data_IF_275386508047
#
_entry.id   IF_275386508047
#
_cell.length_a   1.000
_cell.length_b   1.000
_cell.length_c   1.000
_cell.angle_alpha   90.00
_cell.angle_beta   90.00
_cell.angle_gamma   90.00
#
_symmetry.space_group_name_H-M   'P 1'
#
loop_
_entity.id
_entity.type
_entity.pdbx_description
1 polymer ?
#
# COMPACT_ATOMS: atom_id res chain seq x y z
N UNK A 1 15.69 7.01 1.31
CA UNK A 1 15.89 5.46 0.13
C UNK A 1 16.16 4.93 1.11
N UNK A 2 15.76 3.46 0.50
CA UNK A 2 15.88 2.03 1.54
C UNK A 2 16.03 0.97 -0.05
N UNK A 3 16.88 0.31 0.49
CA UNK A 3 16.44 -1.07 -0.45
C UNK A 3 15.80 -2.28 0.21
N UNK A 4 15.13 -2.77 -0.44
CA UNK A 4 13.95 -3.50 -0.11
C UNK A 4 13.71 -4.51 -0.81
N UNK A 5 14.12 -5.94 -0.48
CA UNK A 5 13.04 -7.62 -1.12
C UNK A 5 12.16 -7.51 -1.27
N UNK A 6 11.81 -8.07 -2.51
CA UNK A 6 10.23 -8.08 -3.55
C UNK A 6 10.37 -9.87 -3.34
N UNK A 7 9.68 -10.35 -2.66
CA UNK A 7 9.03 -11.66 -2.74
C UNK A 7 7.61 -12.00 -3.43
N UNK A 8 8.11 -12.94 -4.81
CA UNK A 8 7.01 -12.46 -5.28
C UNK A 8 6.00 -14.10 -4.88
N UNK A 9 4.76 -14.33 -5.44
CA UNK A 9 4.43 -15.71 -5.08
C UNK A 9 5.18 -16.88 -5.53
N UNK A 10 5.63 -17.01 -6.72
CA UNK A 10 6.47 -17.70 -7.77
C UNK A 10 7.93 -18.46 -7.72
N UNK A 11 8.33 -17.45 -6.23
CA UNK A 11 9.69 -17.85 -5.54
C UNK A 11 10.76 -16.84 -5.95
N UNK A 12 10.48 -15.84 -7.00
CA UNK A 12 11.46 -14.41 -7.43
C UNK A 12 11.91 -13.83 -6.48
N UNK A 13 13.32 -13.30 -6.30
CA UNK A 13 13.68 -12.43 -4.95
C UNK A 13 13.84 -11.38 -5.81
N UNK A 14 13.75 -10.12 -5.47
CA UNK A 14 14.47 -9.18 -6.26
C UNK A 14 14.73 -7.99 -5.31
N UNK A 15 16.38 -7.36 -5.16
CA UNK A 15 16.50 -6.23 -4.19
C UNK A 15 16.08 -5.15 -5.27
N UNK A 16 15.57 -4.00 -4.70
CA UNK A 16 15.82 -2.81 -5.73
C UNK A 16 15.79 -1.77 -4.31
N UNK A 17 16.18 -0.74 -4.81
CA UNK A 17 15.87 0.78 -4.11
C UNK A 17 15.04 1.40 -4.22
N UNK A 18 14.30 1.99 -3.25
CA UNK A 18 13.03 2.63 -3.48
C UNK A 18 13.32 4.07 -3.06
N UNK A 19 12.61 5.20 -3.70
CA UNK A 19 12.34 5.85 -2.77
C UNK A 19 11.22 6.63 -2.61
N UNK A 20 10.09 7.26 -1.59
CA UNK A 20 9.59 7.25 -0.92
C UNK A 20 9.09 8.30 -0.13
N UNK A 21 7.87 8.76 0.67
CA UNK A 21 7.24 9.07 1.92
C UNK A 21 7.14 7.46 2.54
N UNK A 22 8.06 7.95 4.00
CA UNK A 22 8.14 6.99 5.17
C UNK A 22 6.73 7.19 5.84
N UNK A 23 5.66 6.11 5.98
CA UNK A 23 4.48 5.88 5.98
C UNK A 23 4.13 6.23 7.67
N UNK A 24 5.30 6.18 8.50
CA UNK A 24 5.04 7.07 10.26
C UNK A 24 4.92 8.36 9.63
N UNK A 25 5.54 9.08 8.74
CA UNK A 25 5.43 10.84 8.42
C UNK A 25 4.05 11.02 8.20
N UNK A 26 3.17 10.35 6.90
CA UNK A 26 1.66 10.44 6.68
C UNK A 26 1.06 10.18 8.07
N UNK A 27 1.31 9.24 8.88
CA UNK A 27 1.24 9.10 10.60
C UNK A 27 0.66 10.24 11.08
N UNK A 28 2.14 11.06 11.38
CA UNK A 28 2.16 12.41 12.14
C UNK A 28 1.90 13.33 11.80
N UNK A 29 1.07 13.27 10.57
CA UNK A 29 1.06 14.65 9.37
C UNK A 29 -0.60 14.65 9.71
N UNK A 30 -1.09 13.66 9.50
CA UNK A 30 -2.80 13.40 9.19
C UNK A 30 -3.46 13.27 10.55
N UNK A 31 -2.39 12.25 11.42
CA UNK A 31 -2.99 12.09 12.91
C UNK A 31 -4.13 11.43 13.02
N UNK A 32 -4.21 10.34 12.69
CA UNK A 32 -5.56 9.28 12.86
C UNK A 32 -5.98 9.33 14.02
N UNK A 33 -7.81 9.15 14.09
CA UNK A 33 -8.14 8.75 15.32
C UNK A 33 -7.51 8.24 16.52
N UNK A 34 -7.51 8.08 17.90
CA UNK A 34 -6.76 7.22 18.73
C UNK A 34 -7.35 5.66 18.69
N UNK A 35 -8.83 5.37 17.76
CA UNK A 35 -9.57 3.97 18.27
C UNK A 35 -8.88 3.51 16.83
N UNK A 36 -8.21 4.08 15.69
CA UNK A 36 -7.78 3.79 14.54
C UNK A 36 -6.80 2.17 14.65
N UNK A 37 -7.19 1.51 14.22
CA UNK A 37 -5.71 0.02 14.55
C UNK A 37 -5.88 -0.50 13.19
N UNK A 38 -6.09 -0.23 12.01
CA UNK A 38 -6.09 -0.48 11.14
C UNK A 38 -6.08 0.35 10.07
N UNK A 39 -5.22 0.03 8.82
CA UNK A 39 -4.98 1.16 7.17
C UNK A 39 -5.27 0.20 6.51
N UNK A 40 -6.32 1.12 5.19
CA UNK A 40 -6.64 0.30 4.20
C UNK A 40 -6.33 1.33 3.07
N UNK A 41 -5.76 0.34 2.02
CA UNK A 41 -5.09 0.71 0.72
C UNK A 41 -6.15 0.65 -0.23
N UNK A 42 -6.81 1.32 -0.82
CA UNK A 42 -7.82 1.61 -1.94
C UNK A 42 -6.64 1.86 -3.46
N UNK A 43 -6.50 0.83 -4.26
CA UNK A 43 -6.74 1.08 -5.26
C UNK A 43 -7.26 1.50 -7.08
N UNK A 44 -6.30 2.56 -7.71
CA UNK A 44 -7.03 2.33 -9.03
C UNK A 44 -7.00 1.44 -9.84
N UNK A 45 -6.67 0.49 -9.43
CA UNK A 45 -6.70 -1.02 -9.98
C UNK A 45 -8.19 -1.45 -9.65
N UNK A 46 -8.34 -2.47 -10.44
CA UNK A 46 -9.70 -3.78 -10.42
C UNK A 46 -9.37 -4.31 -9.87
N UNK A 47 -10.37 -5.45 -8.68
CA UNK A 47 -10.03 -6.61 -8.00
C UNK A 47 -10.45 -7.54 -8.67
N UNK A 48 -9.72 -9.08 -8.78
CA UNK A 48 -9.54 -10.17 -9.20
C UNK A 48 -10.98 -10.68 -9.79
N UNK A 49 -12.02 -10.33 -8.65
CA UNK A 49 -13.32 -10.89 -9.38
C UNK A 49 -14.48 -9.45 -9.43
N UNK A 50 -14.32 -7.96 -9.83
CA UNK A 50 -14.73 -7.01 -9.90
C UNK A 50 -14.64 -6.18 -9.04
N UNK A 51 -14.48 -4.64 -9.04
CA UNK A 51 -14.50 -3.94 -7.53
C UNK A 51 -13.68 -3.06 -7.99
N UNK A 52 -12.93 -2.56 -6.75
CA UNK A 52 -12.09 -1.29 -6.23
C UNK A 52 -10.96 -2.87 -5.49
N UNK A 53 -10.51 -2.71 -5.98
CA UNK A 53 -8.97 -3.32 -5.38
C UNK A 53 -8.23 -2.75 -3.95
N UNK A 54 -8.40 -3.68 -2.72
CA UNK A 54 -7.72 -2.69 -1.75
C UNK A 54 -7.27 -4.01 -0.82
N UNK A 55 -6.10 -3.33 0.14
CA UNK A 55 -5.40 -4.11 1.00
C UNK A 55 -5.60 -3.54 2.57
N UNK A 56 -5.87 -4.12 3.53
CA UNK A 56 -5.81 -3.78 5.01
C UNK A 56 -4.49 -4.26 5.93
N UNK A 57 -3.97 -3.10 6.04
CA UNK A 57 -2.45 -3.31 6.99
C UNK A 57 -3.35 -3.24 8.34
N UNK A 58 -2.20 -3.90 9.49
CA UNK A 58 -2.23 -3.41 11.02
C UNK A 58 -1.75 -2.24 11.25
N UNK A 59 -2.18 -0.92 11.58
CA UNK A 59 -1.71 0.17 11.51
C UNK A 59 -0.07 0.47 12.53
N UNK A 60 -0.50 -0.25 13.46
CA UNK A 60 1.26 -1.11 14.49
C UNK A 60 2.24 -1.81 13.13
N UNK A 61 1.84 -2.71 12.96
CA UNK A 61 2.19 -3.26 11.73
C UNK A 61 3.33 -2.03 11.29
N UNK A 62 2.49 -1.46 10.20
CA UNK A 62 2.68 -0.97 9.16
C UNK A 62 4.10 0.68 10.07
N UNK A 63 3.21 1.30 11.16
CA UNK A 63 4.86 1.91 11.93
C UNK A 63 5.86 1.09 12.09
N UNK A 64 5.61 -0.16 12.58
CA UNK A 64 6.87 -0.98 12.80
C UNK A 64 7.70 -1.15 11.42
N UNK A 65 7.18 -1.94 10.89
CA UNK A 65 7.97 -2.73 9.71
C UNK A 65 8.46 -1.76 8.15
N UNK A 66 8.78 -0.71 8.85
CA UNK A 66 9.34 0.44 8.01
C UNK A 66 8.77 0.40 6.60
N UNK A 67 7.76 0.62 6.87
CA UNK A 67 6.37 0.99 5.79
C UNK A 67 6.93 1.90 4.57
N UNK A 68 6.80 2.14 3.70
CA UNK A 68 7.40 2.84 2.53
C UNK A 68 6.57 3.34 1.73
N UNK A 69 5.50 4.54 1.51
CA UNK A 69 4.87 4.63 0.31
C UNK A 69 6.09 5.18 -0.98
N UNK A 70 6.04 4.51 -1.86
CA UNK A 70 7.37 4.29 -2.97
C UNK A 70 6.33 5.05 -4.13
N UNK A 71 7.34 6.13 -4.88
CA UNK A 71 6.87 6.59 -5.60
C UNK A 71 8.47 6.79 -6.66
N UNK A 72 9.63 6.09 -6.00
CA UNK A 72 11.07 6.11 -6.94
C UNK A 72 11.63 4.98 -6.94
N UNK A 73 12.32 4.41 -7.23
CA UNK A 73 13.11 3.61 -7.86
C UNK A 73 14.53 3.32 -8.63
N UNK A 74 15.25 3.32 -7.93
CA UNK A 74 16.87 3.39 -8.68
C UNK A 74 17.25 2.47 -9.16
N UNK A 75 18.11 2.76 -10.09
CA UNK A 75 19.04 1.70 -10.80
C UNK A 75 18.24 0.85 -11.80
N UNK A 76 16.63 1.01 -12.17
CA UNK A 76 16.32 0.50 -13.53
C UNK A 76 15.52 1.82 -14.32
N UNK A 77 16.11 1.95 -15.82
CA UNK A 77 15.62 2.94 -16.78
C UNK A 77 14.55 2.02 -16.91
N UNK A 78 13.23 2.60 -16.79
CA UNK A 78 12.24 2.52 -16.76
C UNK A 78 11.79 3.17 -17.99
N UNK A 79 11.14 2.93 -19.17
CA UNK A 79 10.26 4.29 -20.11
C UNK A 79 9.69 5.21 -19.35
N UNK A 80 9.58 6.17 -19.79
CA UNK A 80 9.15 7.07 -19.28
C UNK A 80 7.33 7.13 -19.42
N UNK A 81 7.16 5.90 -19.98
CA UNK A 81 5.38 5.86 -19.95
C UNK A 81 4.84 4.89 -18.67
N UNK A 82 5.83 4.33 -18.17
CA UNK A 82 5.94 3.74 -16.69
C UNK A 82 6.51 4.57 -15.63
N UNK A 83 5.69 6.03 -15.46
CA UNK A 83 5.69 7.32 -14.33
C UNK A 83 4.54 6.11 -13.31
N UNK A 84 5.51 4.96 -12.94
CA UNK A 84 5.05 5.13 -10.87
C UNK A 84 4.04 6.04 -10.28
N UNK A 85 2.89 4.70 -10.18
CA UNK A 85 2.00 4.79 -9.18
C UNK A 85 2.79 5.05 -7.44
N UNK A 86 1.94 5.42 -7.11
CA UNK A 86 1.74 5.46 -5.79
C UNK A 86 1.93 4.01 -5.20
N UNK A 87 2.84 3.18 -4.65
CA UNK A 87 3.30 1.89 -4.03
C UNK A 87 3.25 1.48 -2.57
N UNK A 88 2.81 0.75 -2.06
CA UNK A 88 2.37 0.64 -0.58
C UNK A 88 3.98 -0.74 -0.66
N UNK A 89 4.79 -0.46 0.07
CA UNK A 89 5.85 -1.02 0.30
C UNK A 89 5.95 -1.91 2.51
N UNK A 90 5.47 -2.76 2.42
CA UNK A 90 5.94 -3.43 3.89
C UNK A 90 6.78 -4.18 3.82
N UNK A 91 8.46 -4.29 5.01
CA UNK A 91 8.89 -5.10 4.86
C UNK A 91 8.24 -6.22 5.58
N UNK A 92 8.67 -7.77 5.43
CA UNK A 92 8.05 -8.96 5.61
C UNK A 92 6.74 -9.02 5.30
N UNK A 93 6.36 -8.50 4.44
CA UNK A 93 5.06 -9.49 3.70
C UNK A 93 4.67 -9.35 2.04
N UNK A 94 4.22 -10.41 1.55
CA UNK A 94 3.93 -10.60 0.45
C UNK A 94 3.71 -9.51 -0.51
N UNK A 95 4.59 -9.97 -1.62
CA UNK A 95 4.15 -9.01 -3.05
C UNK A 95 2.65 -8.48 -3.57
N UNK A 96 1.94 -9.56 -3.37
CA UNK A 96 0.37 -9.38 -3.70
C UNK A 96 -0.44 -7.96 -2.76
N UNK A 97 0.25 -8.26 -1.57
CA UNK A 97 -0.19 -7.05 -0.02
C UNK A 97 -0.21 -5.99 -0.37
N UNK A 98 0.95 -5.41 -1.47
CA UNK A 98 2.02 -4.21 -1.57
C UNK A 98 1.16 -3.57 -2.39
N UNK A 99 0.04 -3.24 -2.13
CA UNK A 99 -0.80 -2.54 -3.30
C UNK A 99 -0.10 -1.45 -4.35
N UNK A 100 -0.49 -1.57 -5.09
CA UNK A 100 -0.21 -0.70 -6.75
C UNK A 100 -0.99 0.67 -6.67
N UNK A 101 -0.48 1.82 -7.47
CA UNK A 101 -1.42 2.62 -7.37
C UNK A 101 -2.89 2.86 -6.81
N UNK A 102 -1.92 3.45 -5.56
CA UNK A 102 -2.61 3.85 -4.43
C UNK A 102 -3.54 5.31 -4.63
N UNK A 103 -4.87 4.98 -4.54
CA UNK A 103 -5.71 6.10 -4.69
C UNK A 103 -6.37 7.20 -3.33
N UNK A 104 -6.42 6.61 -2.01
CA UNK A 104 -6.74 6.23 -0.96
C UNK A 104 -6.25 5.79 0.21
N UNK A 105 -5.75 6.28 0.91
CA UNK A 105 -5.36 5.82 2.68
C UNK A 105 -6.53 5.63 4.07
N UNK A 106 -7.20 4.81 4.14
CA UNK A 106 -8.27 5.19 4.99
C UNK A 106 -8.08 4.31 6.38
N UNK A 107 -7.87 5.25 7.44
CA UNK A 107 -7.90 4.51 9.00
C UNK A 107 -9.22 4.19 9.79
N UNK A 108 -9.50 3.15 10.35
CA UNK A 108 -10.54 2.15 10.86
C UNK A 108 -10.21 1.56 11.83
N UNK A 109 -11.10 1.77 12.90
CA UNK A 109 -11.27 1.08 13.96
C UNK A 109 -10.52 -0.38 13.82
N UNK A 110 -11.59 -1.23 13.18
CA UNK A 110 -11.83 -2.62 12.50
C UNK A 110 -12.16 -2.89 11.05
N UNK A 111 -11.91 -3.98 10.80
CA UNK A 111 -12.02 -4.52 9.43
C UNK A 111 -13.84 -5.22 9.71
N UNK A 112 -14.82 -4.82 10.45
CA UNK A 112 -15.86 -5.64 10.94
C UNK A 112 -16.75 -5.56 9.97
N UNK A 113 -16.63 -5.71 8.74
CA UNK A 113 -17.88 -5.91 7.82
C UNK A 113 -17.58 -4.42 6.69
N UNK A 114 -16.74 -4.12 5.27
CA UNK A 114 -17.45 -3.83 4.43
C UNK A 114 -17.89 -5.28 3.87
N UNK A 115 -19.11 -5.73 3.41
CA UNK A 115 -19.87 -6.56 2.94
C UNK A 115 -21.15 -5.89 2.39
N UNK A 116 -20.71 -4.57 1.89
CA UNK A 116 -21.48 -3.87 1.05
C UNK A 116 -21.27 -2.86 0.13
N UNK A 117 -21.58 -3.60 -1.29
CA UNK A 117 -21.29 -3.31 -2.12
C UNK A 117 -21.69 -1.99 -2.86
N UNK A 118 -21.26 -0.53 -3.09
CA UNK A 118 -21.40 0.73 -3.78
C UNK A 118 -22.74 0.47 -4.45
N UNK A 119 -24.13 0.57 -3.87
CA UNK A 119 -25.03 1.22 -4.53
C UNK A 119 -25.17 2.61 -3.65
N UNK A 120 -24.31 3.68 -4.36
CA UNK A 120 -25.29 4.91 -4.65
C UNK A 120 -26.39 4.79 -5.95
N UNK A 121 -27.35 5.03 -5.22
CA UNK A 121 -28.64 5.53 -5.91
C UNK A 121 -28.47 6.81 -5.74
N UNK A 122 -28.95 7.70 -6.63
CA UNK A 122 -29.20 8.91 -6.88
C UNK A 122 -29.52 9.86 -5.69
#
# INVERSE_FOLDING_TARGET
MRAQENAGLQGWTGVAQWGGLEFKKLVELVKPLPEAKKVVFYSFGEGLYGGTYYDTQDLATALYSECLLAYEIIHYRFPRSMKRPLQLRVENQLGYKMVRWIKEISFIASEKRSGQGRRRQE
#
